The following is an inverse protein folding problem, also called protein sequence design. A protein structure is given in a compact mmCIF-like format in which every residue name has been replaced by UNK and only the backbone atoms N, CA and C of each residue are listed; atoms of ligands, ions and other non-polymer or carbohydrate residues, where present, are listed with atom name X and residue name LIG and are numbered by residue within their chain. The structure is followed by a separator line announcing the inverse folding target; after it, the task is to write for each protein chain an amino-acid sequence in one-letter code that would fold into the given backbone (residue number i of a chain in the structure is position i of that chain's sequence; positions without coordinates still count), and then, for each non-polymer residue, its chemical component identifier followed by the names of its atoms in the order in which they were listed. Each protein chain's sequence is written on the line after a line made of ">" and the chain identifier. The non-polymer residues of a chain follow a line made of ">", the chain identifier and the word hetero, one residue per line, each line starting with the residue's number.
data_IF_611430632580
#
_entry.id   IF_611430632580
#
_cell.length_a   1.000
_cell.length_b   1.000
_cell.length_c   1.000
_cell.angle_alpha   90.00
_cell.angle_beta   90.00
_cell.angle_gamma   90.00
#
_symmetry.space_group_name_H-M   'P 1'
#
loop_
_entity.id
_entity.type
_entity.pdbx_description
1 polymer ?
#
# COMPACT_ATOMS: atom_id res chain seq x y z
N UNK A 1 -30.47 -17.59 -22.16
CA UNK A 1 -29.81 -16.17 -21.73
C UNK A 1 -28.87 -15.82 -20.79
N UNK A 2 -28.45 -16.77 -19.51
CA UNK A 2 -27.51 -16.96 -19.35
C UNK A 2 -26.26 -17.00 -19.81
N UNK A 3 -25.32 -17.78 -20.85
CA UNK A 3 -24.14 -17.51 -21.35
C UNK A 3 -23.94 -16.31 -21.83
N UNK A 4 -24.96 -15.43 -22.90
CA UNK A 4 -24.42 -13.78 -23.08
C UNK A 4 -24.06 -13.19 -21.82
N UNK A 5 -24.94 -13.08 -20.96
CA UNK A 5 -24.69 -12.47 -19.49
C UNK A 5 -23.03 -12.73 -19.29
N UNK A 6 -22.46 -14.27 -19.41
CA UNK A 6 -21.38 -14.66 -18.69
C UNK A 6 -20.48 -13.71 -19.62
N UNK A 7 -20.63 -13.85 -21.15
CA UNK A 7 -19.34 -13.78 -22.07
C UNK A 7 -19.59 -11.94 -21.47
N UNK A 8 -20.81 -11.09 -21.89
CA UNK A 8 -20.44 -9.61 -21.41
C UNK A 8 -19.65 -9.57 -19.93
N UNK A 9 -19.76 -10.02 -18.79
CA UNK A 9 -19.46 -9.59 -17.58
C UNK A 9 -18.06 -10.13 -18.32
N UNK A 10 -17.24 -11.56 -18.70
CA UNK A 10 -16.24 -11.60 -19.26
C UNK A 10 -14.84 -10.39 -19.59
N UNK A 11 -16.04 -10.00 -20.76
CA UNK A 11 -15.52 -8.93 -21.76
C UNK A 11 -15.26 -7.42 -21.13
N UNK A 12 -16.16 -7.45 -19.54
CA UNK A 12 -15.68 -6.25 -19.41
C UNK A 12 -15.09 -6.86 -18.11
N UNK A 13 -14.34 -7.68 -17.80
CA UNK A 13 -13.53 -8.37 -16.27
C UNK A 13 -11.81 -8.18 -17.11
N UNK A 14 -11.90 -9.11 -18.27
CA UNK A 14 -11.04 -9.02 -18.82
C UNK A 14 -9.74 -8.24 -18.89
N UNK A 15 -9.90 -6.84 -19.82
CA UNK A 15 -9.47 -5.76 -19.78
C UNK A 15 -8.80 -5.66 -18.56
N UNK A 16 -9.48 -5.56 -17.45
CA UNK A 16 -8.96 -5.12 -16.17
C UNK A 16 -7.52 -6.00 -15.73
N UNK A 17 -7.28 -6.97 -16.47
CA UNK A 17 -6.01 -7.43 -16.05
C UNK A 17 -4.71 -7.37 -16.93
N UNK A 18 -5.44 -6.34 -18.30
CA UNK A 18 -4.59 -6.07 -19.08
C UNK A 18 -3.47 -4.32 -18.74
N UNK A 19 -4.44 -4.00 -18.13
CA UNK A 19 -4.26 -2.71 -17.80
C UNK A 19 -3.63 -2.34 -16.58
N UNK A 20 -3.94 -3.41 -15.70
CA UNK A 20 -2.63 -3.64 -14.58
C UNK A 20 -1.22 -3.77 -14.67
N UNK A 21 -0.81 -3.93 -15.92
CA UNK A 21 0.94 -3.58 -16.43
C UNK A 21 1.20 -2.49 -16.48
N UNK A 22 1.56 -1.88 -15.29
CA UNK A 22 1.75 -0.23 -14.81
C UNK A 22 3.03 -0.49 -13.76
N UNK A 23 3.56 -1.68 -13.77
CA UNK A 23 4.44 -1.85 -12.23
C UNK A 23 5.50 -0.86 -12.70
N UNK A 24 5.87 -0.65 -13.64
CA UNK A 24 7.02 0.17 -13.41
C UNK A 24 6.81 2.07 -13.63
N UNK A 25 5.68 3.11 -13.98
CA UNK A 25 5.71 3.77 -13.95
C UNK A 25 5.16 4.87 -13.20
N UNK A 26 4.91 4.05 -12.09
CA UNK A 26 3.92 4.45 -10.74
C UNK A 26 4.45 3.53 -9.49
N UNK A 27 5.86 3.65 -9.54
CA UNK A 27 6.76 2.85 -8.85
C UNK A 27 6.57 3.08 -6.99
N UNK A 28 5.95 4.08 -6.63
CA UNK A 28 5.32 4.01 -5.16
C UNK A 28 4.19 3.10 -4.77
N UNK A 29 4.23 2.45 -4.29
CA UNK A 29 3.22 1.71 -3.07
C UNK A 29 2.79 2.48 -2.80
N UNK A 30 2.44 3.53 -2.83
CA UNK A 30 2.20 4.46 -1.54
C UNK A 30 1.08 5.41 -2.81
N UNK A 31 -0.23 5.75 -1.89
CA UNK A 31 -1.21 6.95 -2.43
C UNK A 31 -0.74 8.25 -1.68
N UNK A 32 -0.26 9.04 -3.15
CA UNK A 32 0.43 10.57 -2.71
C UNK A 32 -0.74 11.62 -3.11
N UNK A 33 -1.05 12.20 -1.78
CA UNK A 33 -2.28 12.99 -1.71
C UNK A 33 -3.36 12.44 -1.66
N UNK A 34 -4.82 13.16 -0.73
CA UNK A 34 -5.95 12.81 -0.48
C UNK A 34 -6.63 12.46 -1.86
N UNK A 35 -6.51 12.81 -2.78
CA UNK A 35 -7.42 12.59 -3.89
C UNK A 35 -7.14 11.02 -4.64
N UNK A 36 -5.49 11.12 -4.93
CA UNK A 36 -5.35 9.96 -5.37
C UNK A 36 -5.30 8.87 -4.55
N UNK A 37 -5.67 8.73 -3.32
CA UNK A 37 -5.58 7.68 -2.55
C UNK A 37 -7.69 7.59 -2.48
N UNK A 38 -8.54 8.55 -2.47
CA UNK A 38 -9.59 8.36 -2.80
C UNK A 38 -9.97 7.34 -3.84
N UNK A 39 -9.38 7.29 -5.43
CA UNK A 39 -9.32 6.55 -6.13
C UNK A 39 -8.10 5.40 -6.21
N UNK A 40 -7.73 4.94 -4.95
CA UNK A 40 -7.13 3.90 -4.52
C UNK A 40 -5.86 3.68 -5.89
N UNK A 41 -5.03 4.74 -6.26
CA UNK A 41 -4.63 5.14 -7.35
C UNK A 41 -4.72 5.11 -8.85
N UNK A 42 -6.19 4.93 -8.73
CA UNK A 42 -6.49 4.74 -10.61
C UNK A 42 -6.63 6.77 -10.54
N UNK A 43 -5.47 7.40 -10.36
CA UNK A 43 -5.93 8.78 -10.40
C UNK A 43 -5.42 9.31 -11.84
N UNK A 44 -4.23 8.90 -12.14
CA UNK A 44 -3.37 9.12 -13.65
C UNK A 44 -4.56 9.93 -14.73
N UNK A 45 -5.27 9.40 -14.82
CA UNK A 45 -6.02 9.70 -16.11
C UNK A 45 -7.31 11.39 -15.92
N UNK A 46 -7.38 11.65 -15.03
CA UNK A 46 -8.33 12.52 -13.89
C UNK A 46 -7.49 13.75 -13.30
N UNK A 47 -6.17 13.40 -13.41
CA UNK A 47 -5.29 13.93 -12.75
C UNK A 47 -5.31 15.44 -12.44
N UNK A 48 -5.53 16.36 -12.01
CA UNK A 48 -6.38 18.13 -12.27
C UNK A 48 -5.91 18.92 -10.77
N UNK A 49 -5.07 18.41 -9.48
CA UNK A 49 -4.40 19.23 -8.56
C UNK A 49 -2.95 19.10 -8.93
N UNK A 50 -2.65 19.96 -7.60
CA UNK A 50 -1.15 19.87 -7.43
C UNK A 50 -0.35 18.34 -7.11
N UNK A 51 -1.10 17.52 -6.72
CA UNK A 51 -0.34 15.70 -6.81
C UNK A 51 -0.42 14.97 -8.00
N UNK A 52 -1.05 15.84 -9.07
CA UNK A 52 -0.45 15.62 -10.37
C UNK A 52 0.44 15.21 -10.56
N UNK A 53 1.93 15.92 -10.11
CA UNK A 53 2.95 15.85 -10.48
C UNK A 53 3.99 14.69 -10.38
N UNK A 54 2.88 14.13 -9.12
CA UNK A 54 3.29 12.56 -9.17
C UNK A 54 2.89 11.35 -10.19
N UNK A 55 1.51 12.16 -10.41
CA UNK A 55 0.91 11.13 -11.34
C UNK A 55 0.49 10.85 -12.87
N UNK A 56 0.41 12.29 -13.33
CA UNK A 56 0.55 12.73 -14.69
C UNK A 56 0.91 14.16 -14.75
N UNK A 57 2.00 15.08 -14.97
CA UNK A 57 1.97 16.04 -15.50
C UNK A 57 1.64 17.08 -15.74
N UNK A 58 0.86 16.37 -17.27
CA UNK A 58 0.07 16.90 -18.19
C UNK A 58 -1.56 17.46 -17.66
N UNK A 59 -1.72 16.97 -16.28
CA UNK A 59 -2.81 17.18 -15.38
C UNK A 59 -2.62 18.55 -15.12
N UNK A 60 -1.46 19.03 -14.86
CA UNK A 60 -1.01 20.56 -14.14
C UNK A 60 -1.07 21.55 -15.13
N UNK A 61 -1.46 21.38 -16.51
CA UNK A 61 -2.31 21.96 -17.49
C UNK A 61 -3.94 22.27 -17.30
N UNK A 62 -4.31 21.51 -16.04
CA UNK A 62 -5.87 21.81 -15.89
C UNK A 62 -6.10 22.71 -14.31
N UNK A 63 -4.86 22.85 -14.24
CA UNK A 63 -5.13 23.41 -12.74
C UNK A 63 -5.02 25.45 -13.36
N UNK A 64 -6.51 25.79 -13.11
CA UNK A 64 -6.50 27.46 -13.30
C UNK A 64 -6.33 27.83 -12.05
N UNK A 65 -6.08 27.52 -10.51
CA UNK A 65 -6.12 28.23 -9.63
C UNK A 65 -4.82 27.85 -8.67
N UNK A 66 -4.27 29.03 -8.00
CA UNK A 66 -3.53 28.08 -6.39
C UNK A 66 -3.92 26.80 -5.83
N UNK A 67 -3.55 25.76 -5.87
CA UNK A 67 -3.66 24.19 -5.16
C UNK A 67 -2.66 23.96 -4.23
N UNK A 68 -3.09 23.96 -2.99
CA UNK A 68 -2.51 23.31 -1.85
C UNK A 68 -2.73 22.18 -1.72
N UNK A 69 -2.15 20.88 -1.61
CA UNK A 69 -2.50 19.93 -0.81
C UNK A 69 -1.25 19.14 0.53
N UNK A 70 -2.03 18.71 1.41
CA UNK A 70 -1.56 18.25 2.37
C UNK A 70 -2.23 16.92 2.62
N UNK A 71 -1.51 15.89 2.57
CA UNK A 71 -1.90 14.29 3.24
C UNK A 71 -1.19 13.48 3.74
N UNK A 72 -1.89 12.56 4.51
CA UNK A 72 -1.32 11.31 5.75
C UNK A 72 -2.06 10.16 5.42
N UNK A 73 -1.20 9.08 5.23
CA UNK A 73 -2.11 7.44 4.79
C UNK A 73 -1.31 6.52 5.48
N UNK A 74 -1.18 5.02 4.64
CA UNK A 74 -0.79 3.90 5.88
C UNK A 74 -0.93 2.54 5.32
N UNK A 75 0.55 1.61 4.31
CA UNK A 75 -0.11 0.10 3.60
C UNK A 75 1.14 -0.82 3.73
N UNK A 76 1.28 -2.19 3.65
CA UNK A 76 2.19 -3.30 4.02
C UNK A 76 3.70 -3.28 3.92
N UNK A 77 5.00 -3.29 4.73
CA UNK A 77 5.31 -5.32 4.86
C UNK A 77 6.81 -5.50 5.64
N UNK A 78 7.07 -6.67 6.49
CA UNK A 78 7.97 -6.87 7.17
C UNK A 78 7.95 -8.64 7.98
N UNK A 79 8.79 -8.54 9.17
CA UNK A 79 9.63 -10.39 9.57
C UNK A 79 9.60 -10.76 11.20
N UNK A 80 9.32 -11.88 11.95
CA UNK A 80 10.02 -12.75 13.47
C UNK A 80 9.76 -14.08 13.64
N UNK A 81 10.09 -14.84 14.31
CA UNK A 81 10.22 -16.04 14.43
C UNK A 81 10.97 -16.62 15.72
N UNK A 82 10.65 -17.40 16.78
CA UNK A 82 10.95 -17.68 18.03
C UNK A 82 10.74 -19.42 18.51
N UNK A 83 11.62 -20.09 18.65
CA UNK A 83 11.51 -21.37 18.69
C UNK A 83 11.70 -21.72 20.48
N UNK A 84 10.76 -22.57 20.64
CA UNK A 84 10.14 -23.30 22.47
C UNK A 84 9.45 -22.16 23.24
N UNK A 85 8.91 -20.57 22.39
CA UNK A 85 8.47 -20.08 22.99
C UNK A 85 7.24 -20.26 23.94
N UNK A 86 6.69 -21.95 24.20
CA UNK A 86 6.18 -22.32 25.19
C UNK A 86 7.30 -23.94 25.44
N UNK A 87 7.27 -24.24 26.26
CA UNK A 87 7.57 -25.65 26.80
C UNK A 87 6.74 -26.10 27.86
N UNK A 88 6.03 -27.60 27.50
CA UNK A 88 4.97 -28.08 28.59
C UNK A 88 6.03 -29.35 29.05
N UNK A 89 5.81 -29.87 30.44
CA UNK A 89 6.34 -31.12 30.66
C UNK A 89 5.25 -31.95 30.17
N UNK A 90 5.63 -33.32 29.74
CA UNK A 90 4.89 -34.37 29.56
C UNK A 90 4.84 -35.84 30.23
N UNK A 91 6.06 -35.88 30.76
CA UNK A 91 6.37 -36.91 31.92
C UNK A 91 7.82 -36.21 32.40
N UNK A 92 8.18 -36.72 33.44
CA UNK A 92 9.52 -36.27 34.21
C UNK A 92 10.62 -36.43 33.15
N UNK A 93 11.02 -34.81 33.40
CA UNK A 93 12.38 -34.53 32.18
C UNK A 93 12.22 -35.00 30.50
N UNK A 94 10.90 -35.09 29.73
CA UNK A 94 10.74 -35.00 28.78
C UNK A 94 9.52 -33.37 28.68
N UNK A 95 10.02 -32.10 27.71
CA UNK A 95 9.27 -31.75 27.18
C UNK A 95 8.86 -31.48 25.78
N UNK A 96 7.71 -30.97 25.33
CA UNK A 96 6.56 -30.92 24.17
C UNK A 96 7.29 -29.72 23.74
N UNK A 97 7.41 -28.52 22.58
CA UNK A 97 7.45 -27.18 22.56
C UNK A 97 6.75 -26.72 21.37
N UNK A 98 6.59 -25.67 21.56
CA UNK A 98 6.06 -24.68 20.58
C UNK A 98 6.64 -23.30 20.10
N UNK A 99 6.57 -23.58 18.58
CA UNK A 99 7.56 -22.38 18.09
C UNK A 99 6.60 -21.24 17.47
N UNK A 100 6.57 -19.87 17.74
CA UNK A 100 6.02 -18.81 17.23
C UNK A 100 6.62 -18.25 16.42
N UNK A 101 5.78 -17.63 15.39
CA UNK A 101 6.23 -16.75 13.94
C UNK A 101 5.68 -15.17 13.77
N UNK A 102 5.94 -14.04 13.26
CA UNK A 102 5.55 -12.73 13.18
C UNK A 102 5.49 -12.31 11.69
N UNK A 103 4.91 -11.31 11.20
CA UNK A 103 5.24 -10.52 10.02
C UNK A 103 5.09 -9.08 9.53
N UNK A 104 5.53 -8.06 9.60
CA UNK A 104 5.28 -6.76 10.03
C UNK A 104 5.03 -5.68 9.10
N UNK A 105 3.85 -5.62 8.82
CA UNK A 105 3.45 -4.96 7.62
C UNK A 105 2.24 -3.62 7.22
N UNK A 106 2.59 -2.58 7.41
CA UNK A 106 2.01 -0.93 6.80
C UNK A 106 2.95 -0.15 6.68
N UNK A 107 2.67 1.50 6.20
CA UNK A 107 2.92 2.92 5.62
C UNK A 107 3.05 4.13 6.67
N UNK A 108 2.87 5.01 6.39
CA UNK A 108 2.78 6.61 6.69
C UNK A 108 3.07 7.32 5.48
N UNK A 109 2.52 7.35 4.30
CA UNK A 109 3.03 8.01 3.54
C UNK A 109 1.90 9.93 3.77
N UNK A 110 2.69 10.77 4.20
CA UNK A 110 2.81 11.97 4.41
C UNK A 110 3.31 12.83 2.40
N UNK A 111 2.04 14.28 2.66
CA UNK A 111 2.90 14.75 1.12
C UNK A 111 2.22 16.12 1.68
N UNK A 112 2.89 17.30 0.98
CA UNK A 112 2.72 18.71 0.58
C UNK A 112 3.27 19.00 -0.48
N UNK A 113 1.77 19.48 -1.57
CA UNK A 113 2.33 19.42 -3.00
C UNK A 113 1.28 21.08 -3.08
N UNK A 114 2.42 21.55 -3.63
CA UNK A 114 1.37 23.53 -3.73
C UNK A 114 1.61 22.96 -5.56
N UNK A 115 0.85 23.77 -6.66
CA UNK A 115 0.32 24.50 -7.95
C UNK A 115 0.38 25.31 -8.16
N UNK A 116 0.51 26.13 -8.87
CA UNK A 116 0.17 27.81 -9.50
C UNK A 116 0.11 27.48 -10.99
N UNK A 117 -0.79 28.17 -11.55
CA UNK A 117 -0.88 28.17 -13.09
C UNK A 117 0.20 30.10 -13.25
N UNK A 118 0.88 30.11 -13.93
CA UNK A 118 1.95 31.12 -14.36
C UNK A 118 1.03 31.82 -15.54
N UNK A 119 1.65 32.82 -16.22
CA UNK A 119 1.43 33.49 -17.38
C UNK A 119 1.89 34.19 -18.01
N UNK A 120 3.02 33.16 -18.21
CA UNK A 120 4.46 33.66 -18.57
C UNK A 120 4.20 33.25 -19.89
N UNK A 121 4.38 31.99 -20.54
CA UNK A 121 3.73 31.70 -22.09
C UNK A 121 2.20 31.71 -21.66
N UNK A 122 1.30 31.93 -21.42
CA UNK A 122 -0.32 32.09 -21.42
C UNK A 122 -0.59 30.85 -20.31
N UNK A 123 -0.20 29.67 -20.51
CA UNK A 123 -0.79 28.36 -20.07
C UNK A 123 0.21 27.86 -19.00
N UNK A 124 0.92 28.37 -18.67
CA UNK A 124 2.29 27.34 -17.62
C UNK A 124 1.83 26.85 -16.82
N UNK A 125 1.71 25.64 -15.63
CA UNK A 125 1.92 25.53 -14.42
C UNK A 125 2.88 25.15 -13.72
N UNK A 126 3.57 25.89 -12.87
CA UNK A 126 4.53 25.39 -11.99
C UNK A 126 3.99 24.47 -10.41
N UNK A 127 4.49 23.40 -10.42
CA UNK A 127 3.78 22.48 -8.95
C UNK A 127 5.51 22.39 -8.38
N UNK A 128 5.54 22.13 -6.51
CA UNK A 128 6.61 21.04 -6.23
C UNK A 128 6.03 20.69 -5.00
N UNK A 129 6.43 19.62 -4.61
CA UNK A 129 6.03 18.79 -3.80
C UNK A 129 7.28 18.31 -3.16
N UNK A 130 6.80 17.92 -1.58
CA UNK A 130 7.46 16.77 -0.78
C UNK A 130 6.55 15.65 -0.16
N UNK A 131 7.19 14.62 -0.16
CA UNK A 131 6.65 13.21 -0.22
C UNK A 131 7.54 12.75 1.29
N UNK A 132 7.10 11.81 2.11
CA UNK A 132 7.56 11.05 3.27
C UNK A 132 6.35 9.78 3.34
N UNK A 133 7.11 8.40 2.86
CA UNK A 133 6.32 7.12 3.43
C UNK A 133 6.97 6.73 4.45
N UNK A 134 6.23 6.70 6.01
CA UNK A 134 6.46 6.09 7.08
C UNK A 134 6.21 4.65 7.17
N UNK A 135 5.97 3.53 7.87
CA UNK A 135 5.59 2.36 7.78
C UNK A 135 5.34 1.74 9.58
N UNK A 136 4.31 0.39 9.54
CA UNK A 136 3.24 0.56 9.81
C UNK A 136 2.12 -1.22 10.36
N UNK A 137 2.66 -2.48 10.22
CA UNK A 137 1.39 -3.07 10.77
C UNK A 137 1.99 -4.43 11.49
N UNK A 138 1.72 -6.04 11.17
CA UNK A 138 2.55 -7.56 11.27
C UNK A 138 1.69 -8.58 11.92
N UNK A 139 2.09 -9.88 10.99
CA UNK A 139 1.40 -10.98 10.98
C UNK A 139 1.95 -12.52 11.63
N UNK A 140 1.34 -13.10 12.79
CA UNK A 140 2.36 -14.59 13.67
C UNK A 140 1.41 -16.10 13.28
N UNK A 141 2.41 -16.97 13.58
CA UNK A 141 1.89 -18.33 13.82
C UNK A 141 2.71 -18.87 14.61
N UNK A 142 2.15 -19.94 15.40
CA UNK A 142 2.53 -20.52 16.76
C UNK A 142 2.05 -22.15 16.36
N UNK A 143 3.33 -22.78 16.00
CA UNK A 143 2.86 -24.25 15.35
C UNK A 143 3.40 -25.08 16.31
N UNK A 144 3.06 -26.26 16.50
CA UNK A 144 3.14 -27.55 17.48
C UNK A 144 2.83 -28.49 17.67
N UNK A 145 2.97 -29.15 18.35
CA UNK A 145 2.32 -30.59 18.55
C UNK A 145 1.84 -31.12 20.25
N UNK A 146 1.06 -31.87 21.15
CA UNK A 146 0.63 -32.39 22.06
C UNK A 146 -0.10 -33.84 22.04
N UNK A 147 1.24 -34.00 22.85
CA UNK A 147 0.08 -35.45 23.21
C UNK A 147 0.43 -36.72 22.43
N UNK A 148 0.59 -36.24 21.41
CA UNK A 148 0.85 -38.26 20.98
C UNK A 148 -0.37 -38.37 19.48
N UNK A 149 -1.29 -37.67 19.31
CA UNK A 149 -2.46 -37.36 18.60
C UNK A 149 -3.23 -36.37 18.63
N UNK A 150 -2.82 -35.35 18.83
CA UNK A 150 -2.96 -33.72 18.73
C UNK A 150 -1.90 -32.68 18.02
N UNK A 151 -2.24 -31.89 16.70
CA UNK A 151 -1.63 -31.18 16.34
C UNK A 151 -1.94 -30.12 16.49
N UNK A 152 -1.15 -28.80 16.76
CA UNK A 152 -1.70 -27.94 17.07
C UNK A 152 -1.01 -26.59 16.50
N UNK A 153 -1.75 -25.48 16.06
CA UNK A 153 -1.31 -24.54 15.14
C UNK A 153 -2.49 -22.97 15.04
N UNK A 154 -1.47 -22.21 15.25
CA UNK A 154 -2.36 -21.12 15.73
C UNK A 154 -1.81 -19.68 14.85
N UNK A 155 -2.40 -18.27 14.54
CA UNK A 155 -1.98 -17.56 13.77
C UNK A 155 -2.65 -16.18 14.11
N UNK A 156 -1.58 -14.92 14.73
CA UNK A 156 -2.07 -13.53 14.82
C UNK A 156 -1.51 -11.96 15.06
N UNK A 157 -1.81 -10.85 14.38
CA UNK A 157 -1.59 -9.74 13.62
C UNK A 157 -0.80 -8.39 14.17
N UNK A 158 0.35 -7.29 14.30
CA UNK A 158 0.69 -6.36 15.20
C UNK A 158 1.35 -5.01 14.67
N UNK A 159 2.65 -4.40 14.67
CA UNK A 159 3.11 -3.09 13.75
C UNK A 159 4.61 -2.98 13.83
N UNK A 160 5.40 -1.53 12.77
CA UNK A 160 6.58 -1.22 12.43
C UNK A 160 7.19 -0.67 11.14
N UNK A 161 8.12 0.28 10.70
CA UNK A 161 9.12 1.03 9.42
C UNK A 161 8.96 2.24 8.93
N UNK A 162 10.14 2.83 7.66
CA UNK A 162 10.09 4.10 7.24
C UNK A 162 10.38 4.34 5.57
N UNK A 163 10.48 5.73 4.88
CA UNK A 163 11.16 6.42 3.65
C UNK A 163 11.08 8.13 3.05
N UNK A 164 11.22 8.67 1.93
CA UNK A 164 10.78 10.07 1.66
C UNK A 164 11.44 10.69 0.13
N UNK A 165 10.76 11.39 -0.30
CA UNK A 165 11.05 12.34 -1.85
C UNK A 165 10.52 13.38 -1.92
N UNK A 166 11.14 14.38 -3.35
CA UNK A 166 10.61 15.23 -3.60
C UNK A 166 10.34 15.10 -4.87
N UNK A 167 9.59 16.22 -5.79
CA UNK A 167 9.14 16.78 -6.82
C UNK A 167 8.71 18.37 -7.38
N UNK A 168 9.69 18.72 -8.44
CA UNK A 168 9.11 19.92 -9.54
C UNK A 168 8.78 19.89 -10.61
#
# INVERSE_FOLDING_TARGET
>A
MIKKLLLTVLFIVLPCAAFAFLENYNNYQYLIGDRAAGFGGAYCAIANDSTALWYNPAGLANINDKRLNISANTYSYLTRNSKHYWQIEESAGQYETLDLKEQDVSVVPTSVAYARKLQFLGNDTLAFGIFVPLQDSLEASIAGKAYGTLNVDLHAAYRINSKAYYGL
#
